data_IF_798933820805
#
_entry.id   IF_798933820805
#
_cell.length_a   1.000
_cell.length_b   1.000
_cell.length_c   1.000
_cell.angle_alpha   90.00
_cell.angle_beta   90.00
_cell.angle_gamma   90.00
#
_symmetry.space_group_name_H-M   'P 1'
#
loop_
_entity.id
_entity.type
_entity.pdbx_description
1 polymer ?
#
# COMPACT_ATOMS: atom_id res chain seq x y z
N UNK A 1 16.68 21.77 -6.53
CA UNK A 1 16.40 20.84 -5.44
C UNK A 1 15.44 19.71 -6.35
N UNK A 2 15.37 19.03 -6.05
CA UNK A 2 14.63 17.81 -6.57
C UNK A 2 13.53 16.86 -5.44
N UNK A 3 12.62 17.41 -5.98
CA UNK A 3 11.76 16.80 -4.80
C UNK A 3 10.65 15.60 -5.18
N UNK A 4 10.18 14.61 -4.93
CA UNK A 4 9.41 13.18 -5.46
C UNK A 4 8.26 13.15 -4.45
N UNK A 5 7.19 13.12 -4.76
CA UNK A 5 6.08 12.64 -4.16
C UNK A 5 5.57 10.75 -3.84
N UNK A 6 6.11 10.28 -2.81
CA UNK A 6 5.80 8.93 -2.18
C UNK A 6 4.70 8.46 -1.32
N UNK A 7 4.46 7.24 -1.34
CA UNK A 7 3.54 6.92 -0.76
C UNK A 7 3.81 5.73 -0.18
N UNK A 8 3.52 5.98 1.46
CA UNK A 8 4.58 5.16 2.56
C UNK A 8 2.97 4.49 3.35
N UNK A 9 3.17 3.36 3.88
CA UNK A 9 2.43 2.82 4.74
C UNK A 9 2.60 2.96 6.03
N UNK A 10 1.75 2.59 7.23
CA UNK A 10 2.22 3.17 8.30
C UNK A 10 1.06 2.32 9.22
N UNK A 11 1.69 2.02 10.13
CA UNK A 11 0.65 0.90 11.41
C UNK A 11 0.16 2.00 12.48
N UNK A 12 -1.26 1.36 12.32
CA UNK A 12 -2.44 2.35 12.57
C UNK A 12 -1.99 1.92 14.44
N UNK A 13 -2.05 2.68 15.07
CA UNK A 13 -2.21 2.57 16.86
C UNK A 13 -3.72 2.39 17.36
N UNK A 14 -3.79 1.13 18.25
CA UNK A 14 -4.65 0.89 18.48
C UNK A 14 -4.77 1.34 19.99
N UNK A 15 -5.79 2.57 19.97
CA UNK A 15 -5.76 3.67 21.40
C UNK A 15 -6.84 3.23 22.29
N UNK A 16 -7.38 1.79 21.96
CA UNK A 16 -8.64 1.14 22.62
C UNK A 16 -7.79 0.39 24.23
N UNK A 17 -6.47 0.41 23.21
CA UNK A 17 -5.83 -0.74 24.53
C UNK A 17 -4.76 -0.04 25.30
N UNK A 18 -4.10 -0.52 26.62
CA UNK A 18 -3.54 0.73 27.14
C UNK A 18 -1.55 0.37 26.13
N UNK A 19 -1.22 1.29 27.04
CA UNK A 19 -0.05 1.96 26.33
C UNK A 19 1.26 0.45 26.81
N UNK A 20 1.87 0.70 25.69
CA UNK A 20 3.42 -0.37 25.72
C UNK A 20 4.03 0.38 26.91
N UNK A 21 4.75 -0.12 27.58
CA UNK A 21 5.95 0.08 28.58
C UNK A 21 7.07 1.53 27.44
N UNK A 22 6.73 1.62 26.60
CA UNK A 22 7.61 2.89 26.11
C UNK A 22 6.86 4.10 25.41
N UNK A 23 5.59 4.37 25.75
CA UNK A 23 4.71 5.11 25.42
C UNK A 23 3.94 5.09 24.02
N UNK A 24 3.83 4.20 23.43
CA UNK A 24 3.35 3.83 22.65
C UNK A 24 2.55 2.58 22.58
N UNK A 25 1.44 2.85 21.74
CA UNK A 25 -0.31 2.05 21.46
C UNK A 25 0.51 1.03 20.97
N UNK A 26 0.08 -0.90 21.44
CA UNK A 26 0.08 -1.58 20.21
C UNK A 26 -0.49 -1.40 18.77
N UNK A 27 -0.28 -1.82 17.68
CA UNK A 27 -0.66 -1.73 16.56
C UNK A 27 -1.93 -2.42 16.29
N UNK A 28 -2.96 -2.11 15.71
CA UNK A 28 -3.94 -3.02 14.84
C UNK A 28 -3.21 -3.26 13.28
N UNK A 29 -4.53 -4.55 13.19
CA UNK A 29 -3.59 -4.97 11.63
C UNK A 29 -4.07 -4.48 10.66
N UNK A 30 -3.87 -3.41 10.56
CA UNK A 30 -4.28 -2.50 9.18
C UNK A 30 -3.35 -1.37 9.24
N UNK A 31 -2.95 -0.49 8.11
CA UNK A 31 -2.39 0.69 7.70
C UNK A 31 -2.48 2.00 7.22
N UNK A 32 -2.13 3.13 7.72
CA UNK A 32 -2.98 4.35 7.14
C UNK A 32 -1.79 4.31 5.88
N UNK A 33 -2.41 4.75 5.02
CA UNK A 33 -1.32 5.26 3.86
C UNK A 33 -1.14 6.60 3.26
N UNK A 34 0.10 6.82 3.75
CA UNK A 34 0.39 8.61 3.48
C UNK A 34 0.62 8.45 1.98
N UNK A 35 0.73 9.90 1.70
CA UNK A 35 1.71 10.71 0.50
C UNK A 35 2.65 11.60 1.29
N UNK A 36 3.77 11.50 0.89
CA UNK A 36 4.65 12.40 1.56
C UNK A 36 5.57 12.63 0.56
N UNK A 37 6.57 13.95 0.75
CA UNK A 37 7.67 14.22 -0.48
C UNK A 37 8.77 13.85 0.41
N UNK A 38 9.67 13.61 -0.65
CA UNK A 38 11.31 13.18 -0.08
C UNK A 38 11.95 14.19 -0.83
N UNK A 39 13.06 14.70 -0.55
CA UNK A 39 14.30 15.19 -0.97
C UNK A 39 15.25 15.12 -1.70
N UNK A 40 15.86 14.93 -2.74
CA UNK A 40 17.23 14.06 -3.19
C UNK A 40 18.33 15.16 -2.83
N UNK A 41 19.32 14.48 -1.90
CA UNK A 41 20.43 15.01 -1.40
C UNK A 41 21.86 15.10 -1.88
N UNK A 42 21.81 15.02 -3.06
CA UNK A 42 22.66 14.47 -4.39
C UNK A 42 23.32 13.20 -4.40
N UNK A 43 23.16 12.20 -3.53
CA UNK A 43 23.40 10.99 -3.77
C UNK A 43 22.58 9.98 -3.55
N UNK A 44 21.12 10.07 -2.68
CA UNK A 44 19.87 9.75 -2.55
C UNK A 44 19.19 10.32 -2.11
N UNK A 45 18.11 9.53 -1.60
CA UNK A 45 16.60 10.40 -1.99
C UNK A 45 16.29 10.02 -0.32
N UNK A 46 16.02 11.16 0.91
CA UNK A 46 15.70 11.60 1.80
C UNK A 46 14.51 10.32 2.80
N UNK A 47 14.79 9.32 3.51
CA UNK A 47 13.13 8.99 3.81
C UNK A 47 11.69 8.98 3.96
N UNK A 48 10.76 8.88 3.72
CA UNK A 48 9.53 9.51 3.54
C UNK A 48 9.36 10.05 4.80
N UNK A 49 8.64 11.13 5.18
CA UNK A 49 8.55 11.65 6.50
C UNK A 49 6.82 10.82 6.76
N UNK A 50 7.53 10.10 7.90
CA UNK A 50 6.15 9.74 8.96
C UNK A 50 4.93 10.72 9.52
N UNK A 51 3.80 10.16 9.62
CA UNK A 51 2.54 10.50 10.60
C UNK A 51 2.54 12.03 10.69
N UNK A 52 3.12 12.99 9.39
CA UNK A 52 3.06 14.71 9.42
C UNK A 52 4.17 14.71 10.63
N UNK A 53 5.55 14.43 10.89
CA UNK A 53 6.32 14.86 11.65
C UNK A 53 7.18 15.67 11.22
N UNK A 54 7.52 15.99 9.96
CA UNK A 54 8.39 16.93 9.12
C UNK A 54 7.53 18.40 8.93
N UNK A 55 7.66 18.90 9.52
CA UNK A 55 7.18 20.54 9.73
C UNK A 55 7.27 20.79 7.64
N UNK A 56 8.45 20.83 7.41
CA UNK A 56 9.13 20.98 6.16
C UNK A 56 7.85 20.10 4.55
N UNK A 57 7.91 19.20 4.93
CA UNK A 57 6.66 18.32 4.16
C UNK A 57 5.75 17.42 4.96
N UNK A 58 4.73 17.80 5.43
CA UNK A 58 3.91 16.87 6.27
C UNK A 58 3.09 16.16 5.11
N UNK A 59 3.33 14.98 6.04
CA UNK A 59 2.37 13.82 5.02
C UNK A 59 1.31 13.75 5.21
N UNK A 60 0.49 13.93 3.94
CA UNK A 60 -0.61 13.97 3.69
C UNK A 60 -1.49 12.14 4.58
N UNK A 61 -2.20 12.14 4.93
CA UNK A 61 -3.05 10.52 4.85
C UNK A 61 -3.57 10.57 4.09
N UNK A 62 -3.88 9.42 3.06
CA UNK A 62 -4.58 9.21 1.84
C UNK A 62 -5.77 8.48 2.02
N UNK A 63 -5.48 6.94 2.75
CA UNK A 63 -6.57 6.40 3.49
C UNK A 63 -6.08 5.58 4.50
N UNK A 64 -6.64 5.15 5.28
CA UNK A 64 -6.79 4.03 6.45
C UNK A 64 -7.59 2.99 6.62
N UNK A 65 -7.35 1.79 7.79
CA UNK A 65 -7.55 0.88 7.89
C UNK A 65 -7.19 -0.13 6.57
N UNK A 66 -6.32 0.13 6.12
CA UNK A 66 -5.91 -0.71 4.86
C UNK A 66 -5.24 -2.46 5.48
N UNK A 67 -6.16 -3.26 5.04
CA UNK A 67 -5.91 -4.23 5.30
C UNK A 67 -4.98 -5.38 4.49
N UNK A 68 -4.70 -5.24 2.89
CA UNK A 68 -4.29 -5.08 1.91
C UNK A 68 -3.98 -4.08 0.68
N UNK A 69 -2.69 -4.28 0.28
CA UNK A 69 -2.49 -3.51 -1.27
C UNK A 69 -1.78 -4.10 -2.02
N UNK A 70 -1.74 -4.08 -3.74
CA UNK A 70 -0.94 -4.86 -4.65
C UNK A 70 -0.98 -3.98 -5.70
N UNK A 71 0.26 -4.16 -6.40
CA UNK A 71 0.38 -3.37 -7.46
C UNK A 71 0.68 -4.43 -8.68
N UNK A 72 0.26 -4.28 -9.28
CA UNK A 72 0.63 -5.30 -10.77
C UNK A 72 0.68 -4.81 -11.98
N UNK A 73 2.38 -4.86 -12.14
CA UNK A 73 2.04 -4.40 -13.55
C UNK A 73 2.01 -5.69 -14.89
N UNK A 74 0.91 -4.74 -15.88
CA UNK A 74 0.26 -5.52 -17.04
C UNK A 74 1.03 -4.90 -18.24
N UNK A 75 1.68 -5.85 -18.93
CA UNK A 75 2.06 -5.63 -20.34
C UNK A 75 0.99 -4.81 -21.19
N UNK A 76 1.94 -4.26 -22.85
CA UNK A 76 0.96 -4.15 -23.79
C UNK A 76 0.01 -5.02 -24.22
N UNK A 77 -0.09 -6.19 -23.56
CA UNK A 77 -1.20 -7.36 -24.10
C UNK A 77 -1.94 -7.58 -23.27
N UNK A 78 -1.62 -7.16 -22.27
CA UNK A 78 -3.06 -7.27 -20.87
C UNK A 78 -2.43 -8.38 -20.01
N UNK A 79 -1.39 -8.53 -20.19
CA UNK A 79 -0.59 -9.87 -19.58
C UNK A 79 0.26 -9.58 -18.18
N UNK A 80 -0.34 -10.13 -17.02
CA UNK A 80 0.31 -10.23 -15.65
C UNK A 80 1.88 -9.93 -15.89
N UNK A 81 2.59 -9.02 -15.53
CA UNK A 81 3.82 -9.42 -14.67
C UNK A 81 4.40 -10.00 -13.84
N UNK A 82 4.76 -11.54 -13.71
CA UNK A 82 5.17 -11.81 -12.56
C UNK A 82 6.12 -12.75 -12.42
N UNK A 83 7.12 -12.70 -11.91
CA UNK A 83 7.38 -11.49 -10.62
C UNK A 83 7.25 -10.35 -11.05
N UNK A 84 7.08 -9.37 -10.25
CA UNK A 84 6.98 -7.83 -10.95
C UNK A 84 8.44 -7.70 -11.06
N UNK A 85 9.40 -7.04 -11.80
CA UNK A 85 10.03 -6.58 -12.00
C UNK A 85 10.95 -5.66 -11.38
N UNK A 86 12.15 -5.34 -11.04
CA UNK A 86 12.87 -4.27 -10.24
C UNK A 86 14.14 -4.35 -10.94
N UNK A 87 14.90 -3.50 -10.71
CA UNK A 87 15.75 -2.81 -11.38
C UNK A 87 16.96 -3.48 -11.35
N UNK A 88 17.12 -4.71 -10.24
CA UNK A 88 18.20 -5.27 -9.77
C UNK A 88 17.91 -6.94 -10.04
N UNK A 89 17.14 -7.39 -10.59
CA UNK A 89 16.76 -8.80 -10.79
C UNK A 89 16.83 -9.08 -12.12
N UNK A 90 17.22 -10.47 -12.65
CA UNK A 90 16.67 -10.95 -13.89
C UNK A 90 16.10 -10.49 -14.59
N UNK A 91 14.95 -9.89 -14.59
CA UNK A 91 13.65 -9.82 -15.39
C UNK A 91 13.51 -7.93 -15.74
N UNK A 92 14.82 -7.30 -15.16
CA UNK A 92 14.52 -6.09 -15.38
C UNK A 92 14.02 -5.80 -16.65
N UNK A 93 14.47 -6.08 -17.65
CA UNK A 93 14.18 -5.67 -18.96
C UNK A 93 12.57 -5.61 -18.91
N UNK A 94 11.61 -5.91 -18.30
CA UNK A 94 10.06 -6.20 -18.31
C UNK A 94 9.92 -4.98 -17.79
N UNK A 95 10.58 -4.02 -17.19
CA UNK A 95 10.04 -3.11 -16.41
C UNK A 95 10.08 -1.62 -17.61
N UNK A 96 10.18 -1.95 -18.75
CA UNK A 96 9.80 -0.85 -19.77
C UNK A 96 8.75 -1.71 -20.80
N UNK A 97 8.30 -2.95 -20.14
CA UNK A 97 7.19 -3.61 -21.11
C UNK A 97 5.75 -3.39 -19.89
N UNK A 98 5.70 -2.20 -18.75
CA UNK A 98 5.01 -1.99 -18.19
C UNK A 98 4.01 -0.92 -18.91
N UNK A 99 2.96 -1.47 -19.25
CA UNK A 99 1.85 -0.33 -19.73
C UNK A 99 0.53 0.28 -18.77
N UNK A 100 0.53 -0.81 -18.24
CA UNK A 100 -0.52 -0.31 -16.82
C UNK A 100 -0.48 -0.82 -15.77
N UNK A 101 -0.55 -0.40 -14.35
CA UNK A 101 -0.41 -0.93 -13.13
C UNK A 101 -2.02 -1.11 -12.38
N UNK A 102 -2.17 -2.17 -12.54
CA UNK A 102 -3.65 -3.02 -11.21
C UNK A 102 -3.31 -3.31 -10.14
N UNK A 103 -4.15 -1.92 -9.42
CA UNK A 103 -4.47 -1.54 -7.77
C UNK A 103 -4.69 -2.04 -7.46
N UNK A 104 -4.86 -2.60 -6.86
CA UNK A 104 -5.91 -3.81 -5.79
C UNK A 104 -5.86 -3.31 -4.02
N UNK A 105 -6.89 -2.59 -3.85
CA UNK A 105 -6.74 -1.79 -2.52
C UNK A 105 -7.98 -2.68 -1.46
N UNK A 106 -7.66 -3.05 -0.30
CA UNK A 106 -8.74 -3.89 0.35
C UNK A 106 -8.86 -3.07 1.80
N UNK A 107 -9.63 -2.24 1.92
CA UNK A 107 -10.05 -1.54 3.45
C UNK A 107 -10.90 -2.44 4.16
N UNK A 108 -11.10 -2.19 5.31
CA UNK A 108 -11.62 -2.84 6.61
C UNK A 108 -12.59 -1.36 7.12
N UNK A 109 -13.48 -1.93 7.96
CA UNK A 109 -14.48 -0.79 8.95
C UNK A 109 -13.44 -0.40 10.30
N UNK A 110 -13.63 0.65 10.55
CA UNK A 110 -13.30 1.11 11.65
C UNK A 110 -13.17 0.21 13.08
N UNK A 111 -15.01 -0.06 13.12
CA UNK A 111 -15.71 -0.43 14.19
C UNK A 111 -16.04 -2.19 13.58
N UNK A 112 -16.02 -2.73 14.86
CA UNK A 112 -17.15 -4.06 14.21
C UNK A 112 -18.52 -4.02 13.60
N UNK A 113 -18.69 -4.21 12.16
CA UNK A 113 -19.82 -4.35 11.73
C UNK A 113 -20.81 -5.78 12.13
N UNK A 114 -20.27 -6.68 12.43
CA UNK A 114 -20.83 -7.66 12.31
C UNK A 114 -21.00 -7.98 13.85
N UNK A 115 -22.38 -8.62 14.24
CA UNK A 115 -23.19 -9.09 15.46
C UNK A 115 -21.51 -10.26 16.28
N UNK A 116 -21.86 -11.30 15.16
CA UNK A 116 -20.96 -12.31 15.22
C UNK A 116 -19.78 -12.37 14.21
N UNK A 117 -18.66 -12.78 15.25
CA UNK A 117 -17.46 -13.33 14.89
C UNK A 117 -17.73 -14.65 13.62
N UNK A 118 -17.05 -14.74 12.73
CA UNK A 118 -17.20 -15.87 11.33
C UNK A 118 -15.82 -15.42 10.34
N UNK A 119 -15.48 -16.36 10.27
CA UNK A 119 -14.90 -16.83 9.61
C UNK A 119 -14.81 -16.15 7.99
N UNK A 120 -14.31 -14.93 7.73
CA UNK A 120 -14.44 -14.37 6.55
C UNK A 120 -13.48 -14.15 5.26
N UNK A 121 -13.41 -14.73 3.83
CA UNK A 121 -12.64 -14.56 2.93
C UNK A 121 -12.27 -13.27 2.67
N UNK A 122 -10.99 -12.74 2.61
CA UNK A 122 -10.49 -11.88 1.82
C UNK A 122 -9.91 -12.19 0.68
N UNK A 123 -10.76 -12.28 -0.75
CA UNK A 123 -10.23 -12.78 -1.63
C UNK A 123 -9.10 -11.64 -2.40
N UNK A 124 -8.17 -11.58 -2.70
CA UNK A 124 -7.19 -10.95 -3.37
C UNK A 124 -7.80 -11.67 -4.55
N UNK A 125 -8.89 -10.54 -5.20
CA UNK A 125 -9.14 -10.31 -6.67
C UNK A 125 -7.81 -10.95 -7.58
N UNK A 126 -6.94 -10.06 -7.72
CA UNK A 126 -5.37 -10.42 -8.49
C UNK A 126 -4.66 -11.32 -8.36
N UNK A 127 -4.56 -12.11 -6.81
CA UNK A 127 -3.63 -12.96 -6.69
C UNK A 127 -3.97 -13.65 -5.83
N UNK A 128 -4.13 -14.77 -5.99
CA UNK A 128 -5.00 -16.21 -5.28
C UNK A 128 -4.03 -16.57 -4.48
N UNK A 129 -2.67 -16.63 -4.73
CA UNK A 129 -1.99 -16.64 -3.22
C UNK A 129 -1.80 -15.65 -2.13
N UNK A 130 -2.76 -15.05 -2.24
CA UNK A 130 -2.91 -13.89 -0.80
C UNK A 130 -3.69 -13.87 -0.52
N UNK A 131 -4.83 -14.87 -0.63
CA UNK A 131 -6.42 -14.99 -0.14
C UNK A 131 -6.23 -15.42 1.19
N UNK A 132 -6.94 -14.54 1.98
CA UNK A 132 -6.40 -14.98 3.67
C UNK A 132 -8.00 -15.17 4.16
N UNK A 133 -8.47 -16.38 5.02
CA UNK A 133 -8.87 -16.20 5.81
C UNK A 133 -8.99 -15.54 7.54
N UNK A 134 -10.04 -14.33 7.62
CA UNK A 134 -9.79 -13.90 9.10
C UNK A 134 -10.91 -14.20 9.42
N UNK A 135 -10.92 -14.19 11.04
CA UNK A 135 -12.29 -14.68 12.04
C UNK A 135 -12.37 -13.62 12.95
N UNK A 136 -13.16 -12.30 12.41
CA UNK A 136 -13.56 -11.27 12.68
C UNK A 136 -14.58 -10.86 12.50
N UNK A 137 -14.97 -9.57 13.00
CA UNK A 137 -16.40 -8.69 13.08
C UNK A 137 -16.40 -7.83 11.78
N UNK A 138 -15.47 -7.53 10.90
CA UNK A 138 -15.26 -6.47 10.00
C UNK A 138 -15.70 -6.57 8.91
N UNK A 139 -16.35 -5.77 8.98
CA UNK A 139 -16.48 -5.41 7.02
C UNK A 139 -15.34 -5.15 6.30
N UNK A 140 -14.75 -5.17 4.75
CA UNK A 140 -14.23 -4.92 4.35
C UNK A 140 -14.55 -4.99 2.67
N UNK A 141 -14.35 -4.29 1.77
CA UNK A 141 -14.00 -3.76 0.51
C UNK A 141 -12.80 -3.93 -0.12
N UNK A 142 -12.96 -4.11 -1.73
CA UNK A 142 -12.24 -4.52 -2.37
C UNK A 142 -12.04 -3.07 -3.45
N UNK A 143 -11.09 -2.19 -3.97
CA UNK A 143 -11.07 -1.09 -4.97
C UNK A 143 -10.41 -1.77 -5.81
N UNK A 144 -10.18 -2.06 -7.22
CA UNK A 144 -9.30 -2.26 -8.21
C UNK A 144 -9.57 -0.83 -9.12
N UNK A 145 -8.42 -0.39 -9.22
CA UNK A 145 -7.98 0.88 -10.08
C UNK A 145 -7.06 0.43 -11.57
N UNK A 146 -6.89 0.72 -12.20
CA UNK A 146 -5.70 0.66 -13.31
C UNK A 146 -5.36 2.02 -13.68
N UNK A 147 -3.82 2.06 -13.02
CA UNK A 147 -3.50 3.12 -13.57
C UNK A 147 -2.62 2.73 -14.77
N UNK A 148 -2.31 4.19 -16.11
CA UNK A 148 -1.40 4.04 -16.57
C UNK A 148 -0.19 4.67 -16.69
N UNK A 149 0.79 3.76 -17.05
CA UNK A 149 2.35 4.19 -16.96
C UNK A 149 2.80 5.22 -17.98
N UNK A 150 2.85 6.56 -17.37
CA UNK A 150 2.89 7.83 -18.64
C UNK A 150 4.58 7.70 -19.05
N UNK A 151 5.46 7.19 -18.53
CA UNK A 151 6.82 7.56 -19.19
C UNK A 151 7.62 5.91 -19.57
N UNK A 152 6.69 5.25 -18.82
CA UNK A 152 7.27 3.67 -19.43
C UNK A 152 7.11 3.41 -20.98
N UNK A 153 8.34 3.37 -21.71
CA UNK A 153 7.96 2.74 -23.09
C UNK A 153 7.75 4.07 -24.19
N UNK A 154 8.00 5.08 -24.06
CA UNK A 154 7.94 6.01 -25.22
C UNK A 154 9.58 5.74 -25.37
N UNK A 155 9.49 5.06 -26.70
CA UNK A 155 10.93 4.91 -27.51
C UNK A 155 10.15 4.90 -28.10
#
# INVERSE_FOLDING_TARGET
MCIRDRCKASTIPDKSKPQLGGGGYPPINAFAIYKTKVKWGGSSWSDPATDGNDATYPAQLIVDYVVDLIFNPVDEKGKLINPPPTPTNSNKSLLYKIKTIDIAMTVRSTKDFFRTSKIRNVLSMIDNTRNKSKTDKFLRDTIIVTAHARNLGMQ
#
